data_IF_166427187143
#
_entry.id   IF_166427187143
#
_cell.length_a   1.000
_cell.length_b   1.000
_cell.length_c   1.000
_cell.angle_alpha   90.00
_cell.angle_beta   90.00
_cell.angle_gamma   90.00
#
_symmetry.space_group_name_H-M   'P 1'
#
loop_
_entity.id
_entity.type
_entity.pdbx_description
1 polymer ?
#
# COMPACT_ATOMS: atom_id res chain seq x y z
N UNK A 1 -21.17 -20.60 -13.22
CA UNK A 1 -20.52 -19.47 -14.24
C UNK A 1 -20.01 -18.55 -12.96
N UNK A 2 -18.39 -18.40 -13.16
CA UNK A 2 -17.54 -17.82 -12.11
C UNK A 2 -16.21 -16.91 -13.14
N UNK A 3 -16.96 -15.87 -13.67
CA UNK A 3 -16.18 -14.95 -14.44
C UNK A 3 -15.55 -13.82 -13.30
N UNK A 4 -14.91 -13.89 -13.00
CA UNK A 4 -13.78 -12.99 -11.98
C UNK A 4 -14.29 -12.88 -11.18
N UNK A 5 -14.03 -13.92 -10.07
CA UNK A 5 -14.18 -13.50 -8.62
C UNK A 5 -12.85 -13.35 -8.09
N UNK A 6 -11.86 -12.11 -8.15
CA UNK A 6 -10.73 -11.68 -7.24
C UNK A 6 -10.60 -11.61 -5.96
N UNK A 7 -11.62 -11.96 -5.05
CA UNK A 7 -11.03 -11.91 -3.15
C UNK A 7 -12.54 -12.83 -3.24
N UNK A 8 -12.32 -13.85 -2.32
CA UNK A 8 -13.31 -14.46 -2.08
C UNK A 8 -12.75 -14.93 -0.42
N UNK A 9 -13.65 -14.50 0.55
CA UNK A 9 -13.22 -14.94 1.91
C UNK A 9 -14.25 -15.96 2.41
N UNK A 10 -14.43 -17.06 3.02
CA UNK A 10 -15.23 -18.28 3.35
C UNK A 10 -15.26 -17.92 5.09
N UNK A 11 -16.53 -18.14 5.82
CA UNK A 11 -16.31 -17.63 7.08
C UNK A 11 -15.78 -19.02 8.04
N UNK A 12 -14.79 -19.30 8.52
CA UNK A 12 -14.15 -20.47 9.43
C UNK A 12 -15.16 -21.00 10.70
N UNK A 13 -14.93 -22.01 11.27
CA UNK A 13 -16.12 -22.45 11.84
C UNK A 13 -16.71 -21.65 13.44
N UNK A 14 -15.86 -21.15 13.94
CA UNK A 14 -15.51 -20.14 15.46
C UNK A 14 -15.25 -18.51 15.08
N UNK A 15 -15.49 -18.33 13.83
CA UNK A 15 -14.91 -16.68 12.98
C UNK A 15 -16.15 -16.14 13.66
N UNK A 16 -15.56 -14.74 14.14
CA UNK A 16 -16.85 -13.76 14.02
C UNK A 16 -16.85 -12.93 12.80
N UNK A 17 -18.05 -12.11 12.59
CA UNK A 17 -18.01 -11.51 11.64
C UNK A 17 -17.03 -10.67 11.46
N UNK A 18 -16.77 -9.88 12.52
CA UNK A 18 -15.81 -9.00 12.59
C UNK A 18 -14.04 -9.28 11.96
N UNK A 19 -14.02 -10.51 12.44
CA UNK A 19 -12.78 -10.99 12.24
C UNK A 19 -12.73 -11.26 10.60
N UNK A 20 -14.26 -12.27 10.02
CA UNK A 20 -14.03 -12.04 8.77
C UNK A 20 -13.93 -11.02 8.17
N UNK A 21 -14.58 -9.73 8.31
CA UNK A 21 -14.34 -8.41 7.50
C UNK A 21 -12.70 -8.09 7.34
N UNK A 22 -12.27 -7.92 8.94
CA UNK A 22 -10.84 -7.70 8.59
C UNK A 22 -10.01 -8.52 8.10
N UNK A 23 -10.26 -9.68 7.26
CA UNK A 23 -9.30 -10.87 6.60
C UNK A 23 -9.93 -10.04 5.18
N UNK A 24 -11.25 -10.09 4.81
CA UNK A 24 -11.47 -9.40 3.39
C UNK A 24 -11.25 -8.20 3.36
N UNK A 25 -10.73 -7.06 4.07
CA UNK A 25 -10.27 -5.58 4.14
C UNK A 25 -8.77 -6.46 3.94
N UNK A 26 -8.34 -6.82 4.42
CA UNK A 26 -6.81 -7.41 4.45
C UNK A 26 -6.30 -7.57 3.17
N UNK A 27 -6.89 -8.60 2.78
CA UNK A 27 -6.70 -9.52 1.17
C UNK A 27 -6.75 -8.31 0.28
N UNK A 28 -8.09 -7.47 0.24
CA UNK A 28 -8.40 -6.42 -0.93
C UNK A 28 -7.33 -5.49 -0.80
N UNK A 29 -6.70 -4.81 0.09
CA UNK A 29 -5.48 -4.30 0.62
C UNK A 29 -4.05 -4.36 -0.14
N UNK A 30 -4.18 -5.52 0.16
CA UNK A 30 -2.92 -6.86 -0.24
C UNK A 30 -2.67 -6.18 -1.76
N UNK A 31 -4.15 -7.13 -2.46
CA UNK A 31 -4.11 -6.85 -3.47
C UNK A 31 -4.26 -5.56 -4.14
N UNK A 32 -4.69 -4.27 -3.62
CA UNK A 32 -4.56 -2.76 -4.03
C UNK A 32 -5.51 -2.77 -5.27
N UNK A 33 -6.24 -3.85 -4.87
CA UNK A 33 -7.40 -3.21 -6.22
C UNK A 33 -8.33 -1.83 -5.89
N UNK A 34 -8.14 -1.04 -4.86
CA UNK A 34 -8.93 0.11 -5.01
C UNK A 34 -7.72 0.78 -4.97
N UNK A 35 -6.77 0.61 -5.30
CA UNK A 35 -6.04 1.82 -5.90
C UNK A 35 -5.81 1.54 -7.23
N UNK A 36 -5.59 0.11 -7.59
CA UNK A 36 -6.00 0.04 -9.14
C UNK A 36 -6.99 0.78 -9.86
N UNK A 37 -8.15 0.39 -9.11
CA UNK A 37 -9.85 0.69 -9.97
C UNK A 37 -9.63 2.43 -9.88
N UNK A 38 -9.23 3.10 -8.74
CA UNK A 38 -9.35 4.78 -8.82
C UNK A 38 -7.78 5.19 -10.02
N UNK A 39 -6.76 3.98 -9.96
CA UNK A 39 -5.69 4.70 -11.43
C UNK A 39 -6.63 4.09 -12.93
N UNK A 40 -7.19 3.55 -12.82
CA UNK A 40 -8.13 3.12 -13.95
C UNK A 40 -9.37 3.87 -14.49
N UNK A 41 -10.05 5.01 -13.46
CA UNK A 41 -11.01 5.36 -13.48
C UNK A 41 -10.86 6.47 -14.44
N UNK A 42 -9.72 7.06 -14.78
CA UNK A 42 -9.39 7.85 -16.05
C UNK A 42 -8.53 7.76 -16.96
N UNK A 43 -8.60 8.82 -18.11
CA UNK A 43 -7.71 8.77 -18.83
C UNK A 43 -6.09 9.13 -18.34
N UNK A 44 -4.96 8.61 -18.56
CA UNK A 44 -3.78 9.10 -17.76
C UNK A 44 -2.53 9.00 -19.48
N UNK A 45 -2.29 9.92 -19.69
CA UNK A 45 -1.35 10.50 -20.89
C UNK A 45 -0.16 9.46 -20.14
N UNK A 46 0.97 8.50 -21.40
CA UNK A 46 1.97 8.12 -21.36
C UNK A 46 3.14 8.82 -20.95
N UNK A 47 3.63 8.98 -19.35
CA UNK A 47 4.88 9.40 -19.25
C UNK A 47 6.41 9.33 -20.36
N UNK A 48 6.73 10.44 -20.07
CA UNK A 48 7.67 10.16 -20.95
C UNK A 48 8.97 9.63 -20.24
N UNK A 49 10.42 9.34 -20.89
CA UNK A 49 11.65 8.85 -19.95
C UNK A 49 11.74 9.26 -18.69
N UNK A 50 12.17 11.04 -19.18
CA UNK A 50 12.58 11.97 -18.69
C UNK A 50 11.94 11.75 -16.73
N UNK A 51 10.29 12.35 -17.12
CA UNK A 51 9.53 12.27 -16.01
C UNK A 51 10.09 10.89 -15.13
N UNK A 52 9.97 9.93 -15.83
CA UNK A 52 10.32 8.59 -14.46
C UNK A 52 11.86 8.59 -14.58
N UNK A 53 12.91 8.97 -15.02
CA UNK A 53 14.33 9.32 -14.49
C UNK A 53 13.80 10.23 -13.11
N UNK A 54 13.45 11.72 -13.28
CA UNK A 54 13.38 12.63 -12.56
C UNK A 54 12.50 11.58 -11.51
N UNK A 55 11.32 11.35 -11.55
CA UNK A 55 10.80 10.71 -9.99
C UNK A 55 11.47 9.74 -9.26
N UNK A 56 12.30 8.87 -10.09
CA UNK A 56 13.27 7.78 -9.72
C UNK A 56 14.84 8.71 -8.92
N UNK A 57 15.31 9.59 -9.57
CA UNK A 57 16.65 10.24 -8.27
C UNK A 57 15.57 11.05 -7.38
N UNK A 58 14.38 11.65 -7.16
CA UNK A 58 13.98 11.83 -5.86
C UNK A 58 13.49 10.92 -4.58
N UNK A 59 13.34 9.77 -5.83
CA UNK A 59 12.87 8.24 -4.65
C UNK A 59 14.00 7.83 -3.82
N UNK A 60 15.34 8.14 -4.96
CA UNK A 60 16.48 8.10 -4.41
C UNK A 60 17.06 8.73 -3.27
N UNK A 61 17.26 10.08 -3.88
CA UNK A 61 17.39 11.05 -2.09
C UNK A 61 16.55 10.89 -1.23
N UNK A 62 15.39 10.88 -1.02
CA UNK A 62 13.82 10.64 0.01
C UNK A 62 15.12 9.52 0.73
N UNK A 63 15.51 8.23 0.48
CA UNK A 63 15.98 7.02 0.68
C UNK A 63 17.49 7.18 1.31
N UNK A 64 18.15 7.51 0.56
CA UNK A 64 19.49 8.42 1.39
C UNK A 64 19.06 9.23 2.51
N UNK A 65 18.73 10.03 2.47
CA UNK A 65 18.35 10.95 3.46
C UNK A 65 17.46 10.03 4.81
N UNK A 66 16.52 9.26 4.33
CA UNK A 66 16.01 8.32 5.58
C UNK A 66 16.85 7.73 6.53
N UNK A 67 17.92 6.99 5.44
CA UNK A 67 19.13 6.14 5.96
C UNK A 67 20.31 7.24 6.58
N UNK A 68 20.63 8.04 6.63
CA UNK A 68 21.41 9.56 7.32
C UNK A 68 20.65 9.78 8.24
N UNK A 69 18.97 9.93 8.34
CA UNK A 69 18.50 10.31 9.70
C UNK A 69 18.28 9.01 10.75
N UNK A 70 18.11 8.02 9.92
CA UNK A 70 18.76 6.56 10.91
C UNK A 70 19.43 6.23 11.52
N UNK A 71 20.76 6.77 10.90
CA UNK A 71 22.64 6.69 11.05
C UNK A 71 22.61 7.93 12.39
N UNK A 72 22.26 9.16 12.01
CA UNK A 72 21.94 9.98 13.21
C UNK A 72 21.36 9.32 14.37
N UNK A 73 20.27 8.66 14.31
CA UNK A 73 19.44 8.08 15.52
C UNK A 73 18.60 9.44 15.58
N UNK A 74 18.33 9.86 15.07
CA UNK A 74 16.80 11.03 14.77
C UNK A 74 15.40 10.06 14.39
N UNK A 75 15.59 9.02 14.02
CA UNK A 75 14.84 8.04 12.97
C UNK A 75 15.09 6.72 13.97
N UNK A 76 14.05 6.08 15.01
CA UNK A 76 14.44 4.87 15.56
C UNK A 76 13.48 3.72 14.27
N UNK A 77 13.92 3.19 13.53
CA UNK A 77 13.10 2.37 12.80
C UNK A 77 12.11 1.42 13.63
N UNK A 78 12.68 0.82 15.02
CA UNK A 78 11.77 -0.42 15.41
C UNK A 78 10.74 0.87 16.49
N UNK A 79 10.54 2.55 16.33
CA UNK A 79 9.82 2.81 16.82
C UNK A 79 8.25 2.39 16.22
N UNK A 80 7.02 1.88 17.47
CA UNK A 80 5.92 1.73 16.82
C UNK A 80 5.47 2.95 16.63
N UNK A 81 4.88 3.27 15.17
CA UNK A 81 4.63 4.44 14.58
C UNK A 81 2.89 3.92 15.59
N UNK A 82 2.95 5.32 16.29
CA UNK A 82 1.63 5.52 16.59
C UNK A 82 0.64 5.88 15.04
N UNK A 83 0.13 4.99 14.81
CA UNK A 83 -1.13 5.14 13.76
C UNK A 83 -1.98 5.33 14.52
N UNK A 84 -2.36 6.86 14.68
CA UNK A 84 -3.63 7.51 15.61
C UNK A 84 -3.22 7.90 16.59
N UNK A 85 -3.15 9.56 16.82
CA UNK A 85 -3.23 10.41 17.89
C UNK A 85 -4.18 11.56 17.03
N UNK A 86 -5.29 11.15 16.53
CA UNK A 86 -6.24 11.83 16.53
C UNK A 86 -7.80 11.61 17.58
#
# INVERSE_FOLDING_TARGET
MTADTRVEVRRGKNESSTALIRRFTRRTQGLGLVREMRNRRYWQRTRSKNVGHKRALISKVRRETYNELVKLGKIDPAAKKNARKR
#
